data_IF_002013658913
#
_entry.id   IF_002013658913
#
_cell.length_a   1.000
_cell.length_b   1.000
_cell.length_c   1.000
_cell.angle_alpha   90.00
_cell.angle_beta   90.00
_cell.angle_gamma   90.00
#
_symmetry.space_group_name_H-M   'P 1'
#
loop_
_entity.id
_entity.type
_entity.pdbx_description
1 polymer ?
#
# COMPACT_ATOMS: atom_id res chain seq x y z
N UNK A 1 -28.38 -21.74 10.94
CA UNK A 1 -28.36 -20.61 11.54
C UNK A 1 -27.71 -19.73 10.47
N UNK A 2 -27.94 -18.80 9.81
CA UNK A 2 -27.68 -18.17 8.64
C UNK A 2 -27.66 -16.29 9.39
N UNK A 3 -26.67 -16.09 9.53
CA UNK A 3 -26.44 -14.79 9.97
C UNK A 3 -25.61 -14.32 9.45
N UNK A 4 -24.62 -13.98 8.49
CA UNK A 4 -23.11 -13.47 8.32
C UNK A 4 -23.39 -12.51 6.82
N UNK A 5 -24.23 -12.31 5.92
CA UNK A 5 -23.99 -11.60 4.52
C UNK A 5 -24.12 -9.64 4.70
N UNK A 6 -25.09 -9.62 5.80
CA UNK A 6 -25.54 -8.16 6.01
C UNK A 6 -24.38 -7.11 6.31
N UNK A 7 -23.26 -7.62 7.06
CA UNK A 7 -22.11 -6.91 7.95
C UNK A 7 -21.55 -6.31 6.64
N UNK A 8 -21.35 -6.88 5.51
CA UNK A 8 -20.38 -6.81 4.47
C UNK A 8 -20.82 -5.49 3.76
N UNK A 9 -22.26 -5.96 3.38
CA UNK A 9 -22.93 -4.49 2.39
C UNK A 9 -22.59 -3.17 3.14
N UNK A 10 -23.38 -3.17 4.28
CA UNK A 10 -23.46 -2.18 5.49
C UNK A 10 -21.63 -1.24 5.46
N UNK A 11 -20.88 -2.41 5.48
CA UNK A 11 -19.40 -1.50 5.38
C UNK A 11 -19.00 -1.00 3.95
N UNK A 12 -19.41 -2.00 2.95
CA UNK A 12 -19.40 -1.27 1.55
C UNK A 12 -20.10 -0.11 1.48
N UNK A 13 -21.25 0.05 2.01
CA UNK A 13 -22.30 0.97 1.87
C UNK A 13 -21.52 2.71 2.64
N UNK A 14 -21.17 2.23 4.08
CA UNK A 14 -20.66 3.62 4.71
C UNK A 14 -19.30 4.03 4.34
N UNK A 15 -18.48 3.04 3.36
CA UNK A 15 -17.05 3.30 2.89
C UNK A 15 -17.67 4.03 1.06
N UNK A 16 -18.49 3.85 0.84
CA UNK A 16 -18.79 4.79 -0.56
C UNK A 16 -19.61 5.78 0.33
N UNK A 17 -20.28 6.25 0.68
CA UNK A 17 -20.50 7.20 1.70
C UNK A 17 -19.99 8.07 2.15
N UNK A 18 -18.66 7.87 2.83
CA UNK A 18 -17.66 8.39 3.35
C UNK A 18 -16.73 8.91 2.30
N UNK A 19 -16.13 7.95 0.98
CA UNK A 19 -15.81 8.57 -0.11
C UNK A 19 -16.72 9.95 -1.13
N UNK A 20 -17.76 9.82 -1.09
CA UNK A 20 -18.93 10.68 -1.39
C UNK A 20 -18.55 12.32 -0.86
N UNK A 21 -18.21 11.63 0.77
CA UNK A 21 -18.25 13.18 1.29
C UNK A 21 -16.67 13.94 1.40
N UNK A 22 -16.05 13.01 1.00
CA UNK A 22 -14.71 13.38 0.68
C UNK A 22 -14.18 13.83 -0.96
N UNK A 23 -15.33 13.43 -1.78
CA UNK A 23 -15.48 14.31 -2.97
C UNK A 23 -15.62 15.41 -2.87
N UNK A 24 -16.88 15.41 -2.07
CA UNK A 24 -17.43 16.68 -1.97
C UNK A 24 -16.91 17.58 -1.68
N UNK A 25 -16.35 17.19 -0.37
CA UNK A 25 -15.17 18.43 0.30
C UNK A 25 -13.58 18.49 -0.63
N UNK A 26 -13.46 17.95 -1.24
CA UNK A 26 -12.87 18.14 -2.14
C UNK A 26 -12.91 19.31 -3.84
N UNK A 27 -14.23 19.14 -3.64
CA UNK A 27 -15.15 19.39 -5.13
C UNK A 27 -15.36 20.54 -4.73
N UNK A 28 -15.27 20.92 -3.25
CA UNK A 28 -15.64 22.45 -2.54
C UNK A 28 -14.46 23.17 -2.09
N UNK A 29 -13.76 22.89 -1.94
CA UNK A 29 -12.30 23.48 -2.22
C UNK A 29 -11.60 24.15 -3.55
N UNK A 30 -12.25 23.36 -4.52
CA UNK A 30 -11.49 23.82 -5.96
C UNK A 30 -12.61 24.71 -6.70
N UNK A 31 -12.04 26.21 -6.60
CA UNK A 31 -12.67 27.10 -6.62
C UNK A 31 -12.52 27.44 -8.65
N UNK A 32 -13.84 27.44 -9.02
CA UNK A 32 -14.47 27.86 -10.33
C UNK A 32 -15.63 27.62 -10.92
N UNK A 33 -15.67 27.85 -11.58
CA UNK A 33 -17.57 27.48 -12.94
C UNK A 33 -17.82 26.14 -12.95
N UNK A 34 -16.39 25.33 -13.35
CA UNK A 34 -17.00 23.97 -13.80
C UNK A 34 -16.88 22.83 -12.25
N UNK A 35 -16.61 23.05 -11.03
CA UNK A 35 -17.17 22.47 -10.17
C UNK A 35 -18.22 21.33 -10.06
N UNK A 36 -19.50 21.45 -10.08
CA UNK A 36 -20.51 20.65 -10.55
C UNK A 36 -20.19 19.57 -11.99
N UNK A 37 -19.08 20.00 -13.21
CA UNK A 37 -19.22 18.86 -13.98
C UNK A 37 -18.38 17.56 -13.44
N UNK A 38 -16.83 18.57 -12.51
CA UNK A 38 -15.95 17.66 -11.87
C UNK A 38 -16.80 17.03 -10.75
N UNK A 39 -17.79 17.17 -10.22
CA UNK A 39 -17.95 16.41 -9.20
C UNK A 39 -18.93 15.24 -9.57
N UNK A 40 -19.61 15.58 -11.34
CA UNK A 40 -20.08 14.52 -11.61
C UNK A 40 -19.53 13.44 -12.25
N UNK A 41 -17.92 13.73 -12.88
CA UNK A 41 -16.95 13.27 -13.25
C UNK A 41 -16.75 12.07 -11.77
N UNK A 42 -16.14 12.90 -10.82
CA UNK A 42 -15.56 11.80 -9.67
C UNK A 42 -16.84 11.37 -9.23
N UNK A 43 -18.24 10.98 -9.39
CA UNK A 43 -18.86 10.06 -8.94
C UNK A 43 -18.92 9.31 -9.97
N UNK A 44 -19.29 9.68 -11.33
CA UNK A 44 -19.97 8.35 -12.37
C UNK A 44 -18.08 7.67 -12.29
N UNK A 45 -17.21 7.91 -12.13
CA UNK A 45 -15.94 7.19 -12.42
C UNK A 45 -15.18 6.80 -11.06
N UNK A 46 -15.38 6.85 -10.12
CA UNK A 46 -15.80 6.40 -8.60
C UNK A 46 -14.77 5.28 -8.61
N UNK A 47 -15.04 4.24 -9.87
CA UNK A 47 -14.02 2.95 -9.89
C UNK A 47 -12.34 2.97 -10.37
N UNK A 48 -12.21 4.13 -11.11
CA UNK A 48 -11.37 5.06 -11.91
C UNK A 48 -10.46 5.57 -10.63
N UNK A 49 -11.45 6.76 -9.85
CA UNK A 49 -10.70 7.81 -9.40
C UNK A 49 -10.70 7.13 -7.80
N UNK A 50 -9.39 6.79 -7.19
CA UNK A 50 -9.09 6.73 -5.97
C UNK A 50 -8.54 7.66 -5.10
N UNK A 51 -9.43 8.05 -4.13
CA UNK A 51 -9.40 8.66 -3.13
C UNK A 51 -8.83 8.24 -1.86
N UNK A 52 -9.04 6.98 -1.73
CA UNK A 52 -8.98 6.55 -0.80
C UNK A 52 -8.40 5.04 -0.76
N UNK A 53 -7.59 4.13 -0.18
CA UNK A 53 -7.25 2.83 -0.27
C UNK A 53 -8.64 2.28 -0.43
N UNK A 54 -8.81 0.90 -1.31
CA UNK A 54 -10.33 0.05 -1.19
C UNK A 54 -9.57 -1.23 -1.36
N UNK A 55 -10.59 -2.43 -1.14
CA UNK A 55 -10.22 -3.38 -1.47
C UNK A 55 -10.69 -3.62 -3.36
N UNK A 56 -9.48 -3.26 -3.73
CA UNK A 56 -9.67 -3.21 -5.46
C UNK A 56 -9.69 -4.45 -6.15
N UNK A 57 -10.92 -4.93 -7.24
CA UNK A 57 -10.37 -6.10 -7.60
C UNK A 57 -9.32 -6.37 -8.31
N UNK A 58 -8.29 -6.98 -8.44
CA UNK A 58 -7.31 -7.77 -8.92
C UNK A 58 -7.15 -6.98 -10.00
N UNK A 59 -6.16 -7.00 -10.65
CA UNK A 59 -6.07 -6.85 -12.16
C UNK A 59 -5.71 -8.05 -12.83
N UNK A 60 -6.72 -8.07 -13.92
CA UNK A 60 -6.16 -9.25 -14.88
C UNK A 60 -5.49 -10.10 -15.49
N UNK A 61 -4.29 -9.97 -14.46
CA UNK A 61 -2.99 -10.17 -14.16
C UNK A 61 -2.72 -11.50 -13.66
N UNK A 62 -1.83 -12.62 -14.09
CA UNK A 62 -1.58 -13.57 -13.45
C UNK A 62 -1.10 -13.13 -12.05
N UNK A 63 -0.64 -13.68 -10.69
CA UNK A 63 -0.15 -13.05 -10.02
C UNK A 63 1.40 -13.49 -10.12
N UNK A 64 2.21 -12.46 -9.43
CA UNK A 64 3.92 -12.12 -10.10
C UNK A 64 4.53 -13.39 -9.02
N UNK A 65 4.81 -13.91 -9.57
CA UNK A 65 6.03 -14.78 -8.97
C UNK A 65 7.41 -14.70 -8.48
N UNK A 66 7.71 -14.71 -7.27
CA UNK A 66 9.07 -14.35 -6.79
C UNK A 66 10.02 -15.64 -6.42
N UNK A 67 10.82 -15.38 -7.67
CA UNK A 67 11.88 -16.38 -6.89
C UNK A 67 13.46 -15.86 -5.99
N UNK A 68 13.65 -17.00 -5.12
CA UNK A 68 14.52 -16.55 -4.31
C UNK A 68 15.92 -17.24 -5.01
N UNK A 69 17.16 -16.52 -4.84
CA UNK A 69 18.21 -17.48 -5.51
C UNK A 69 18.27 -18.70 -4.25
N UNK A 70 18.77 -19.88 -4.79
CA UNK A 70 19.45 -20.88 -3.83
C UNK A 70 20.69 -20.26 -2.80
N UNK A 71 21.13 -19.39 -3.40
CA UNK A 71 21.86 -18.61 -1.93
C UNK A 71 21.12 -17.71 -1.19
N UNK A 72 20.52 -17.96 -1.23
CA UNK A 72 19.57 -16.55 -0.37
C UNK A 72 19.22 -17.16 0.81
N UNK A 73 19.86 -16.47 1.90
CA UNK A 73 19.41 -16.48 3.57
C UNK A 73 18.59 -15.78 4.05
N UNK A 74 17.65 -16.48 4.53
CA UNK A 74 16.40 -16.07 5.68
C UNK A 74 17.18 -15.18 6.48
N UNK A 75 16.78 -13.75 7.18
CA UNK A 75 16.81 -12.71 7.82
C UNK A 75 15.40 -12.51 8.38
N UNK A 76 16.08 -11.90 9.75
CA UNK A 76 14.56 -11.28 10.56
C UNK A 76 15.57 -10.11 11.43
N UNK A 77 14.54 -8.99 10.91
CA UNK A 77 15.37 -7.77 11.86
C UNK A 77 14.67 -7.93 13.13
N UNK A 78 15.44 -7.44 14.37
CA UNK A 78 14.83 -7.35 15.64
C UNK A 78 13.63 -6.31 15.76
N UNK A 79 12.79 -6.71 16.67
CA UNK A 79 11.33 -5.63 16.57
C UNK A 79 11.99 -4.46 16.93
N UNK A 80 11.47 -3.19 16.37
CA UNK A 80 11.96 -1.83 16.53
C UNK A 80 11.10 -1.35 18.14
N UNK A 81 11.93 -0.60 18.40
CA UNK A 81 11.16 0.42 19.27
C UNK A 81 10.99 1.79 18.35
N UNK A 82 9.57 2.17 18.56
CA UNK A 82 9.29 3.64 17.26
C UNK A 82 8.66 4.47 18.87
N UNK A 83 8.57 5.83 18.40
CA UNK A 83 8.35 6.97 19.06
C UNK A 83 6.57 6.35 19.61
N UNK A 84 5.88 6.83 20.20
CA UNK A 84 4.40 6.89 20.30
C UNK A 84 3.34 7.51 19.37
N UNK A 85 3.59 8.33 18.17
CA UNK A 85 3.03 8.88 17.27
C UNK A 85 3.40 8.08 16.19
N UNK A 86 5.00 7.52 16.22
CA UNK A 86 4.80 6.79 14.95
C UNK A 86 4.42 5.36 14.98
N UNK A 87 4.45 4.88 16.35
CA UNK A 87 3.68 3.44 16.55
C UNK A 87 2.05 3.58 16.20
N UNK A 88 1.39 4.63 16.63
CA UNK A 88 0.28 4.92 16.41
C UNK A 88 0.04 4.88 14.95
N UNK A 89 0.47 5.51 14.18
CA UNK A 89 0.98 5.50 13.02
C UNK A 89 1.01 4.40 11.95
N UNK A 90 2.01 3.64 12.56
CA UNK A 90 1.86 2.32 11.46
C UNK A 90 0.76 1.24 12.38
N UNK A 91 0.50 1.17 13.53
CA UNK A 91 -0.65 0.44 13.73
C UNK A 91 -2.14 0.81 13.28
N UNK A 92 -2.23 2.20 12.76
CA UNK A 92 -3.75 2.45 11.76
C UNK A 92 -3.39 2.59 10.01
N UNK A 93 -2.25 1.96 10.14
CA UNK A 93 -1.97 1.98 8.46
C UNK A 93 -1.88 0.69 8.24
N UNK A 94 -1.60 -0.05 8.80
CA UNK A 94 -1.81 -1.34 9.22
C UNK A 94 -2.88 -1.70 9.05
N UNK A 95 -3.39 -1.51 9.66
CA UNK A 95 -5.41 -1.98 10.07
C UNK A 95 -5.58 -1.24 8.83
N UNK A 96 -5.79 -0.01 8.11
CA UNK A 96 -6.37 -0.10 6.81
C UNK A 96 -5.60 -0.98 5.23
N UNK A 97 -4.54 -1.19 5.81
CA UNK A 97 -4.24 -2.32 4.81
C UNK A 97 -4.56 -3.52 4.65
N UNK A 98 -4.89 -4.61 6.25
CA UNK A 98 -5.37 -5.60 6.04
C UNK A 98 -7.30 -5.06 6.31
N UNK A 99 -7.97 -4.13 6.55
CA UNK A 99 -9.54 -3.75 6.03
C UNK A 99 -8.94 -3.77 4.24
N UNK A 100 -8.08 -3.26 3.59
CA UNK A 100 -8.13 -3.24 2.16
C UNK A 100 -7.63 -4.38 1.40
N UNK A 101 -7.86 -5.72 2.39
CA UNK A 101 -7.06 -7.17 1.87
C UNK A 101 -5.62 -6.30 1.36
N UNK A 102 -4.49 -5.80 1.41
CA UNK A 102 -3.33 -5.37 1.20
C UNK A 102 -2.32 -6.12 2.08
N UNK A 103 -2.54 -6.78 3.10
CA UNK A 103 -1.74 -7.09 4.21
C UNK A 103 -2.08 -8.24 4.95
N UNK A 104 -1.83 -9.46 4.74
CA UNK A 104 -1.64 -10.74 5.95
C UNK A 104 -0.79 -10.98 6.85
N UNK A 105 -1.18 -11.78 7.84
CA UNK A 105 -0.88 -12.18 8.75
C UNK A 105 0.21 -13.33 8.34
N UNK A 106 1.32 -13.26 8.68
CA UNK A 106 2.15 -14.57 8.15
C UNK A 106 3.56 -14.80 9.28
N UNK A 107 3.02 -15.07 10.16
CA UNK A 107 3.56 -15.53 11.50
C UNK A 107 5.35 -16.32 11.04
N UNK A 108 4.78 -17.59 10.11
CA UNK A 108 6.48 -18.41 10.12
C UNK A 108 7.08 -17.76 8.95
N UNK A 109 6.76 -16.42 8.65
CA UNK A 109 7.77 -15.90 7.71
C UNK A 109 9.39 -15.98 7.93
N UNK A 110 10.24 -16.50 6.81
CA UNK A 110 11.67 -16.43 7.28
C UNK A 110 12.32 -15.31 7.30
N UNK A 111 11.60 -14.42 6.29
CA UNK A 111 12.14 -13.34 5.65
C UNK A 111 11.52 -11.81 6.52
N UNK A 112 11.66 -11.24 7.42
CA UNK A 112 11.04 -9.78 8.01
C UNK A 112 12.14 -8.66 7.89
N UNK A 113 11.16 -7.97 6.94
CA UNK A 113 12.17 -6.47 6.99
C UNK A 113 11.60 -5.53 7.98
N UNK A 114 11.96 -4.28 8.03
CA UNK A 114 11.95 -3.83 9.46
C UNK A 114 11.08 -2.33 8.46
N UNK A 115 10.06 -2.38 9.15
CA UNK A 115 8.73 -1.15 8.60
C UNK A 115 9.07 0.08 9.09
N UNK A 116 9.42 1.31 8.68
CA UNK A 116 9.53 2.69 9.24
C UNK A 116 8.72 3.66 9.26
N UNK A 117 7.90 4.38 10.15
CA UNK A 117 7.45 5.81 10.12
C UNK A 117 8.37 6.65 9.70
N UNK A 118 8.36 7.18 8.24
CA UNK A 118 9.24 8.29 7.97
C UNK A 118 8.70 9.56 7.54
N UNK A 119 9.33 10.19 8.33
CA UNK A 119 8.54 11.90 8.49
C UNK A 119 8.42 12.09 6.98
N UNK A 120 6.98 12.33 6.38
CA UNK A 120 6.72 12.94 5.53
C UNK A 120 7.54 14.34 5.30
N UNK A 121 8.43 15.05 4.48
CA UNK A 121 8.69 15.82 4.18
C UNK A 121 8.09 17.76 4.28
N UNK A 122 6.82 17.42 3.78
CA UNK A 122 5.95 18.06 3.57
C UNK A 122 5.01 18.63 4.86
N UNK A 123 5.40 17.75 6.09
CA UNK A 123 4.28 17.95 7.24
C UNK A 123 5.14 17.70 8.29
N UNK A 124 5.60 18.35 9.19
CA UNK A 124 5.65 18.12 10.63
C UNK A 124 4.63 17.45 11.56
N UNK A 125 5.04 16.09 11.77
CA UNK A 125 3.85 14.95 12.21
C UNK A 125 3.20 14.03 11.53
N UNK A 126 3.65 14.20 9.80
CA UNK A 126 2.84 13.25 9.15
C UNK A 126 3.94 12.17 8.92
N UNK A 127 3.51 10.87 8.65
CA UNK A 127 4.36 10.23 8.21
C UNK A 127 3.88 9.46 7.52
N UNK A 128 4.77 8.57 6.39
CA UNK A 128 4.85 7.46 5.50
C UNK A 128 5.38 6.01 6.21
N UNK A 129 4.78 4.81 5.86
CA UNK A 129 5.17 3.86 6.07
C UNK A 129 6.42 3.50 5.30
N UNK A 130 7.63 3.08 5.49
CA UNK A 130 8.24 2.64 4.36
C UNK A 130 9.78 1.01 5.15
N UNK A 131 9.33 0.31 4.17
CA UNK A 131 9.92 -1.53 4.35
C UNK A 131 11.51 -1.48 3.70
N UNK A 132 12.23 -1.56 5.00
CA UNK A 132 13.60 -1.49 4.51
C UNK A 132 14.24 -2.58 4.15
N UNK A 133 14.08 -2.57 2.33
CA UNK A 133 14.61 -3.41 1.56
C UNK A 133 15.87 -4.10 1.23
N UNK A 134 16.88 -3.05 2.03
CA UNK A 134 18.06 -3.18 1.51
C UNK A 134 18.64 -3.90 2.06
N UNK A 135 18.33 -4.88 3.06
CA UNK A 135 19.15 -6.30 3.33
C UNK A 135 19.94 -6.96 2.90
N UNK A 136 21.32 -7.20 2.92
CA UNK A 136 21.76 -7.77 1.70
C UNK A 136 21.24 -9.25 1.01
N UNK A 137 20.33 -10.18 1.84
CA UNK A 137 19.49 -10.93 1.22
C UNK A 137 18.31 -10.91 0.44
N UNK A 138 18.22 -9.49 0.35
CA UNK A 138 17.08 -9.13 -0.66
C UNK A 138 17.45 -8.55 -1.99
N UNK A 139 18.22 -8.12 -1.82
CA UNK A 139 18.87 -7.05 -3.13
C UNK A 139 19.57 -7.68 -4.15
N UNK A 140 20.12 -8.75 -3.61
CA UNK A 140 21.51 -9.87 -4.28
C UNK A 140 20.68 -11.25 -4.71
N UNK A 141 19.20 -11.32 -4.61
CA UNK A 141 18.84 -12.66 -4.38
C UNK A 141 17.69 -12.90 -5.19
N UNK A 142 16.74 -12.14 -5.45
CA UNK A 142 15.54 -12.52 -6.50
C UNK A 142 15.51 -12.08 -7.97
N UNK A 143 14.77 -12.92 -8.55
CA UNK A 143 14.65 -13.31 -9.75
C UNK A 143 13.05 -12.56 -10.11
N UNK A 144 12.70 -11.56 -11.33
CA UNK A 144 11.27 -11.43 -11.24
C UNK A 144 10.97 -12.02 -12.38
N UNK A 145 10.09 -12.93 -13.08
CA UNK A 145 9.31 -12.87 -13.61
C UNK A 145 8.52 -12.06 -14.88
N UNK A 146 9.07 -11.63 -15.64
CA UNK A 146 7.78 -10.96 -16.45
C UNK A 146 6.69 -12.14 -16.86
N UNK A 147 5.84 -12.16 -17.70
CA UNK A 147 4.36 -12.69 -18.26
C UNK A 147 4.86 -13.33 -19.63
N UNK A 148 6.67 -13.56 -20.04
CA UNK A 148 7.16 -14.02 -20.93
C UNK A 148 8.31 -15.26 -20.42
N UNK A 149 8.80 -15.56 -19.51
CA UNK A 149 9.98 -16.44 -18.75
C UNK A 149 11.37 -15.49 -18.59
N UNK A 150 10.84 -14.30 -19.13
CA UNK A 150 12.36 -13.42 -18.85
C UNK A 150 13.12 -12.95 -17.68
N UNK A 151 13.94 -13.76 -17.19
CA UNK A 151 14.78 -13.49 -15.94
C UNK A 151 15.58 -12.10 -15.95
N UNK A 152 14.66 -11.16 -15.43
CA UNK A 152 14.89 -9.65 -14.98
C UNK A 152 15.91 -10.00 -13.75
N UNK A 153 17.35 -9.61 -14.05
CA UNK A 153 18.14 -9.35 -12.70
C UNK A 153 17.86 -8.01 -11.73
N UNK A 154 17.14 -7.86 -10.53
CA UNK A 154 17.29 -6.60 -10.10
C UNK A 154 18.60 -5.94 -9.94
N UNK A 155 18.89 -5.04 -10.52
CA UNK A 155 20.47 -4.45 -10.93
C UNK A 155 20.34 -3.03 -9.83
N UNK A 156 20.98 -3.13 -8.94
CA UNK A 156 21.12 -2.06 -7.53
C UNK A 156 22.21 -1.05 -8.18
N UNK A 157 22.31 -0.56 -9.31
CA UNK A 157 23.69 0.25 -9.42
C UNK A 157 23.34 1.81 -8.97
N UNK A 158 23.53 2.28 -7.84
CA UNK A 158 23.54 3.52 -7.39
C UNK A 158 24.19 4.59 -8.86
N UNK A 159 23.40 5.21 -9.65
CA UNK A 159 24.49 6.30 -10.87
C UNK A 159 24.70 7.43 -9.82
N UNK A 160 25.84 7.31 -9.53
CA UNK A 160 26.36 8.07 -8.57
C UNK A 160 26.80 9.44 -9.03
N UNK A 161 25.82 10.59 -8.37
CA UNK A 161 26.21 11.94 -8.66
C UNK A 161 27.56 12.29 -8.40
N UNK A 162 28.33 12.50 -9.58
CA UNK A 162 29.49 13.46 -9.58
C UNK A 162 29.01 14.57 -9.55
N UNK A 163 29.93 15.26 -8.07
CA UNK A 163 29.42 16.75 -7.81
C UNK A 163 30.79 16.69 -8.46
#
# INVERSE_FOLDING_TARGET
>A
EIESEDDGNQILDNDRKMHRQRILALANALHGSRQPELYSFLVEFDDLFRICLSPDPPMDVNPMTVELLATAVPFRFPQSRYAPLARQFLINVGQQLVDSNCLFSNPPAPFVPRANATSECSAPGQYRVTVDLRHRSIRSQIWFHADKGERLKASGKRVGRKI
#
